data_IF_572110975834
#
_entry.id   IF_572110975834
#
_cell.length_a   1.000
_cell.length_b   1.000
_cell.length_c   1.000
_cell.angle_alpha   90.00
_cell.angle_beta   90.00
_cell.angle_gamma   90.00
#
_symmetry.space_group_name_H-M   'P 1'
#
loop_
_entity.id
_entity.type
_entity.pdbx_description
1 polymer ?
#
# COMPACT_ATOMS: atom_id res chain seq x y z
N UNK A 1 -32.84 1.20 -19.31
CA UNK A 1 -31.44 1.46 -19.14
C UNK A 1 -30.86 0.65 -18.29
N UNK A 2 -29.83 -0.80 -18.66
CA UNK A 2 -29.04 -1.20 -17.78
C UNK A 2 -27.38 -0.93 -18.03
N UNK A 3 -26.65 0.02 -17.26
CA UNK A 3 -26.08 -0.21 -17.58
C UNK A 3 -25.23 -1.20 -17.08
N UNK A 4 -24.82 -1.81 -18.16
CA UNK A 4 -23.52 -2.75 -18.17
C UNK A 4 -21.97 -2.17 -18.16
N UNK A 5 -22.34 -2.17 -16.99
CA UNK A 5 -20.76 -2.92 -16.22
C UNK A 5 -19.27 -2.83 -17.32
N UNK A 6 -18.43 -2.25 -17.58
CA UNK A 6 -18.04 -2.89 -18.43
C UNK A 6 -17.14 -4.16 -17.75
N UNK A 7 -16.63 -4.88 -19.00
CA UNK A 7 -15.95 -6.81 -18.71
C UNK A 7 -14.43 -6.51 -18.39
N UNK A 8 -14.18 -4.84 -18.28
CA UNK A 8 -12.90 -4.42 -18.32
C UNK A 8 -12.23 -4.95 -16.78
N UNK A 9 -12.58 -5.51 -15.96
CA UNK A 9 -12.13 -6.27 -14.80
C UNK A 9 -10.91 -7.39 -15.39
N UNK A 10 -10.38 -7.41 -16.29
CA UNK A 10 -10.17 -7.91 -17.23
C UNK A 10 -9.42 -9.40 -16.43
N UNK A 11 -9.32 -10.60 -16.58
CA UNK A 11 -8.47 -11.58 -16.03
C UNK A 11 -6.81 -11.43 -16.12
N UNK A 12 -6.16 -10.19 -16.31
CA UNK A 12 -5.09 -9.90 -16.37
C UNK A 12 -4.49 -10.18 -14.83
N UNK A 13 -4.08 -11.01 -14.64
CA UNK A 13 -3.26 -11.45 -13.58
C UNK A 13 -1.72 -11.07 -14.15
N UNK A 14 -1.32 -9.77 -13.25
CA UNK A 14 0.68 -9.66 -13.64
C UNK A 14 1.22 -10.88 -13.11
N UNK A 15 1.96 -11.89 -14.13
CA UNK A 15 2.94 -12.70 -14.05
C UNK A 15 3.79 -12.41 -13.12
N UNK A 16 4.41 -10.89 -12.78
CA UNK A 16 5.44 -10.48 -11.84
C UNK A 16 4.50 -11.28 -10.51
N UNK A 17 3.72 -10.94 -10.36
CA UNK A 17 2.99 -11.65 -8.84
C UNK A 17 2.96 -12.77 -8.47
N UNK A 18 4.11 -12.96 -7.64
CA UNK A 18 3.70 -14.43 -6.59
C UNK A 18 3.23 -14.61 -5.84
N UNK A 19 2.57 -13.89 -4.83
CA UNK A 19 1.92 -14.01 -3.70
C UNK A 19 1.26 -12.81 -3.34
N UNK A 20 0.02 -12.57 -2.62
CA UNK A 20 0.05 -11.56 -1.87
C UNK A 20 -0.85 -11.78 -0.62
N UNK A 21 -0.71 -10.53 0.55
CA UNK A 21 -0.89 -11.19 2.00
C UNK A 21 -2.30 -9.86 2.52
N UNK A 22 -2.97 -10.22 2.90
CA UNK A 22 -4.01 -9.52 3.89
C UNK A 22 -3.45 -9.66 4.88
N UNK A 23 -3.54 -8.05 5.40
CA UNK A 23 -3.42 -7.89 6.96
C UNK A 23 -4.06 -6.90 7.04
N UNK A 24 -4.03 -6.21 8.35
CA UNK A 24 -4.32 -4.83 9.15
C UNK A 24 -5.93 -5.45 9.63
N UNK A 25 -6.62 -4.41 9.72
CA UNK A 25 -8.49 -4.32 10.45
C UNK A 25 -9.09 -5.92 9.82
N UNK A 26 -8.94 -5.64 8.46
CA UNK A 26 -9.74 -6.67 7.80
C UNK A 26 -9.16 -8.27 8.20
N UNK A 27 -8.17 -8.50 7.87
CA UNK A 27 -7.31 -9.52 8.70
C UNK A 27 -7.47 -9.77 9.98
N UNK A 28 -7.69 -8.89 11.28
CA UNK A 28 -7.80 -8.91 12.47
C UNK A 28 -9.44 -9.24 13.05
N UNK A 29 -9.85 -9.16 12.19
CA UNK A 29 -11.70 -8.94 12.51
C UNK A 29 -12.10 -7.93 13.18
N UNK A 30 -11.54 -6.77 12.94
CA UNK A 30 -11.80 -5.42 13.58
C UNK A 30 -12.35 -4.37 12.57
N UNK A 31 -12.42 -4.44 11.20
CA UNK A 31 -13.00 -3.49 10.65
C UNK A 31 -14.41 -2.98 10.74
N UNK A 32 -14.18 -2.03 10.38
CA UNK A 32 -15.56 -1.00 10.60
C UNK A 32 -16.08 -0.46 9.65
N UNK A 33 -17.07 0.23 9.37
CA UNK A 33 -17.71 0.18 8.20
C UNK A 33 -16.61 1.25 6.55
N UNK A 34 -15.84 1.85 7.23
CA UNK A 34 -15.08 2.75 6.86
C UNK A 34 -13.80 2.61 6.59
N UNK A 35 -13.61 0.83 6.99
CA UNK A 35 -11.96 0.94 6.93
C UNK A 35 -11.14 0.27 5.82
N UNK A 36 -10.16 0.66 5.34
CA UNK A 36 -9.93 0.48 4.04
C UNK A 36 -9.22 -0.92 4.23
N UNK A 37 -8.66 -2.05 3.12
CA UNK A 37 -8.32 -2.70 2.48
C UNK A 37 -6.28 -2.85 2.69
N UNK A 38 -5.84 -3.34 3.71
CA UNK A 38 -4.87 -3.46 3.61
C UNK A 38 -3.99 -4.87 2.74
N UNK A 39 -3.51 -4.27 1.59
CA UNK A 39 -3.17 -5.90 0.71
C UNK A 39 -0.98 -5.62 0.80
N UNK A 40 -0.32 -6.87 1.19
CA UNK A 40 1.37 -6.75 0.72
C UNK A 40 0.93 -7.85 -0.24
N UNK A 41 2.06 -6.98 -1.96
CA UNK A 41 2.21 -8.27 -2.97
C UNK A 41 3.89 -8.41 -3.02
N UNK A 42 4.00 -9.68 -3.45
CA UNK A 42 5.64 -10.11 -3.43
C UNK A 42 5.08 -10.13 -4.63
N UNK A 43 5.91 -9.40 -5.35
CA UNK A 43 6.45 -9.23 -7.02
C UNK A 43 7.69 -9.80 -7.07
N UNK A 44 8.19 -10.81 -8.37
CA UNK A 44 9.28 -11.68 -8.95
C UNK A 44 9.55 -10.44 -9.83
N UNK A 45 9.97 -8.84 -9.88
CA UNK A 45 10.75 -8.79 -10.55
C UNK A 45 12.22 -8.50 -10.18
N UNK A 46 12.86 -8.71 -11.14
CA UNK A 46 14.37 -8.84 -11.00
C UNK A 46 14.72 -7.23 -11.04
N UNK A 47 13.97 -6.56 -11.22
CA UNK A 47 14.47 -5.03 -11.19
C UNK A 47 14.04 -4.55 -9.94
N UNK A 48 15.09 -5.04 -9.13
CA UNK A 48 15.05 -4.92 -7.47
C UNK A 48 15.48 -3.15 -7.24
N UNK A 49 15.23 -2.25 -7.81
CA UNK A 49 15.84 -0.84 -7.12
C UNK A 49 15.00 -0.42 -6.31
N UNK A 50 15.44 -0.97 -5.34
CA UNK A 50 14.78 -0.16 -3.88
C UNK A 50 15.64 1.57 -3.76
N UNK A 51 14.66 2.69 -4.03
CA UNK A 51 15.00 3.90 -3.98
C UNK A 51 14.74 3.65 -2.25
N UNK A 52 16.09 3.30 -1.40
CA UNK A 52 15.83 3.75 0.19
C UNK A 52 16.27 5.34 -0.07
N UNK A 53 15.35 6.17 0.29
CA UNK A 53 15.84 7.30 -0.11
C UNK A 53 15.49 7.31 2.13
N UNK A 54 17.01 7.33 2.63
CA UNK A 54 17.37 7.07 4.08
C UNK A 54 17.32 8.98 4.56
N UNK A 55 15.51 9.31 4.67
CA UNK A 55 14.98 10.70 5.76
C UNK A 55 15.89 10.77 6.70
N UNK A 56 16.94 11.50 7.38
CA UNK A 56 17.35 11.47 7.94
C UNK A 56 16.39 12.77 8.47
N UNK A 57 15.57 12.51 9.58
CA UNK A 57 14.90 13.36 10.54
C UNK A 57 16.39 14.36 11.78
N UNK A 58 16.41 15.21 10.57
CA UNK A 58 17.19 16.16 11.40
C UNK A 58 16.63 16.71 12.37
N UNK A 59 16.17 16.72 13.87
CA UNK A 59 16.03 17.07 14.84
C UNK A 59 16.47 18.20 15.48
N UNK A 60 16.69 19.24 14.32
CA UNK A 60 17.90 20.06 15.11
C UNK A 60 17.04 21.51 14.40
N UNK A 61 15.96 22.00 15.51
CA UNK A 61 15.60 23.53 15.48
C UNK A 61 14.04 23.47 16.45
N UNK A 62 14.15 23.17 18.24
CA UNK A 62 13.55 23.83 18.69
C UNK A 62 14.06 24.37 20.21
N UNK A 63 14.80 25.38 19.96
CA UNK A 63 14.87 25.75 21.26
C UNK A 63 15.83 27.21 20.56
N UNK A 64 15.11 28.26 20.53
CA UNK A 64 15.22 29.22 20.69
C UNK A 64 13.89 30.19 20.16
N UNK A 65 12.65 30.45 20.89
CA UNK A 65 12.26 31.41 21.08
C UNK A 65 11.01 31.43 22.28
N UNK A 66 11.70 31.58 23.41
CA UNK A 66 10.65 32.17 24.74
C UNK A 66 11.91 33.35 24.68
N UNK A 67 11.50 34.58 24.71
CA UNK A 67 11.51 35.57 25.52
C UNK A 67 11.13 35.75 26.56
#
# INVERSE_FOLDING_TARGET
MTDRVPDDFGEKMDENVKFAYLFGSQAAGKAAPLSDVDIAVYLDDKANTLYLTRTERNTDKCKKSLR
#
